data_IF_984799322855
#
_entry.id   IF_984799322855
#
_cell.length_a   1.000
_cell.length_b   1.000
_cell.length_c   1.000
_cell.angle_alpha   90.00
_cell.angle_beta   90.00
_cell.angle_gamma   90.00
#
_symmetry.space_group_name_H-M   'P 1'
#
loop_
_entity.id
_entity.type
_entity.pdbx_description
1 polymer ?
#
# COMPACT_ATOMS: atom_id res chain seq x y z
N UNK A 1 38.06 -7.23 -2.43
CA UNK A 1 37.24 -7.93 -1.23
C UNK A 1 37.26 -6.52 -0.11
N UNK A 2 36.37 -5.37 -0.87
CA UNK A 2 36.60 -4.46 0.57
C UNK A 2 34.92 -4.62 1.04
N UNK A 3 35.35 -4.50 2.22
CA UNK A 3 34.22 -4.37 3.06
C UNK A 3 33.29 -2.93 2.91
N UNK A 4 32.12 -3.58 2.87
CA UNK A 4 30.97 -2.22 2.66
C UNK A 4 30.45 -2.48 4.35
N UNK A 5 31.08 -2.01 5.00
CA UNK A 5 30.36 -1.50 6.74
C UNK A 5 28.97 -0.68 6.34
N UNK A 6 27.94 -1.36 6.10
CA UNK A 6 26.71 -0.64 5.99
C UNK A 6 26.36 -0.41 7.80
N UNK A 7 26.77 0.86 7.76
CA UNK A 7 26.42 1.38 9.37
C UNK A 7 24.39 1.80 8.65
N UNK A 8 23.19 0.67 9.19
CA UNK A 8 22.34 0.96 9.33
C UNK A 8 22.13 2.66 10.14
N UNK A 9 21.99 3.31 9.33
CA UNK A 9 21.75 4.41 9.92
C UNK A 9 20.03 4.09 9.84
N UNK A 10 19.80 3.69 11.03
CA UNK A 10 17.60 3.96 11.72
C UNK A 10 17.79 5.35 11.38
N UNK A 11 16.45 5.42 10.44
CA UNK A 11 16.08 6.86 9.98
C UNK A 11 15.60 7.43 11.02
N UNK A 12 15.88 8.42 11.73
CA UNK A 12 15.45 9.62 12.34
C UNK A 12 14.72 10.40 11.77
N UNK A 13 13.57 9.99 11.34
CA UNK A 13 12.96 11.28 11.31
C UNK A 13 11.54 11.85 12.18
N UNK A 14 12.38 12.17 13.48
CA UNK A 14 11.53 12.61 14.72
C UNK A 14 11.30 13.87 14.40
N UNK A 15 9.98 14.34 14.31
CA UNK A 15 9.43 15.68 14.35
C UNK A 15 9.36 16.84 13.10
N UNK A 16 9.33 16.67 11.64
CA UNK A 16 8.25 17.59 10.89
C UNK A 16 6.80 16.28 10.74
N UNK A 17 5.44 16.87 11.42
CA UNK A 17 4.69 16.50 12.11
C UNK A 17 3.94 16.66 10.21
N UNK A 18 4.23 16.04 9.43
CA UNK A 18 3.30 16.40 7.65
C UNK A 18 4.11 15.06 6.84
N UNK A 19 4.79 14.48 6.92
CA UNK A 19 5.54 13.79 5.97
C UNK A 19 5.07 12.22 6.11
N UNK A 20 4.44 11.57 5.05
CA UNK A 20 4.42 10.12 5.12
C UNK A 20 5.28 9.31 3.87
N UNK A 21 5.76 8.49 4.43
CA UNK A 21 6.94 8.01 3.41
C UNK A 21 5.78 7.25 2.10
N UNK A 22 6.07 7.64 1.54
CA UNK A 22 5.24 7.39 -0.17
C UNK A 22 5.00 5.38 -0.29
N UNK A 23 6.18 4.57 0.05
CA UNK A 23 6.97 3.49 -0.14
C UNK A 23 5.40 2.54 1.28
N UNK A 24 5.21 3.17 2.22
CA UNK A 24 3.99 2.77 3.46
C UNK A 24 2.82 3.22 3.26
N UNK A 25 2.05 3.99 1.96
CA UNK A 25 1.26 4.52 1.32
C UNK A 25 0.43 3.68 1.20
N UNK A 26 -0.34 2.64 1.63
CA UNK A 26 -1.21 1.56 1.12
C UNK A 26 -2.25 1.86 1.31
N UNK A 27 -2.86 1.08 0.47
CA UNK A 27 -4.18 0.80 0.44
C UNK A 27 -4.78 -0.27 -0.20
N UNK A 28 -6.07 -0.71 0.35
CA UNK A 28 -7.01 -1.96 0.20
C UNK A 28 -7.97 -1.51 -1.01
N UNK A 29 -8.18 -2.36 -2.19
CA UNK A 29 -9.11 -2.79 -2.34
C UNK A 29 -9.85 -4.36 -3.08
N UNK A 30 -10.91 -4.60 -3.87
CA UNK A 30 -11.13 -5.88 -4.43
C UNK A 30 -11.40 -5.87 -5.93
N UNK A 31 -10.11 -6.88 -6.16
CA UNK A 31 -10.19 -6.70 -7.63
C UNK A 31 -11.39 -7.78 -7.87
N UNK A 32 -12.87 -7.05 -8.74
CA UNK A 32 -13.47 -7.85 -9.35
C UNK A 32 -13.54 -8.97 -10.15
N UNK A 33 -14.31 -9.72 -10.31
CA UNK A 33 -14.42 -11.28 -11.38
C UNK A 33 -14.31 -10.94 -12.98
N UNK A 34 -14.65 -9.13 -13.15
CA UNK A 34 -14.91 -8.31 -14.48
C UNK A 34 -13.38 -7.79 -14.41
N UNK A 35 -11.90 -8.11 -13.91
CA UNK A 35 -11.56 -7.60 -14.16
C UNK A 35 -10.83 -6.01 -13.46
N UNK A 36 -12.12 -5.23 -12.91
CA UNK A 36 -11.46 -3.87 -12.49
C UNK A 36 -11.81 -3.98 -10.87
N UNK A 37 -10.93 -2.46 -10.31
CA UNK A 37 -10.95 -2.68 -8.77
C UNK A 37 -12.73 -2.43 -8.39
N UNK A 38 -13.07 -2.19 -7.78
CA UNK A 38 -13.87 -2.18 -6.69
C UNK A 38 -14.47 -0.20 -6.51
N UNK A 39 -15.37 0.50 -6.63
CA UNK A 39 -15.41 2.01 -7.34
C UNK A 39 -15.51 2.44 -5.96
N UNK A 40 -14.68 1.87 -4.76
CA UNK A 40 -15.12 2.59 -3.33
C UNK A 40 -13.27 2.55 -2.84
N UNK A 41 -13.15 3.09 -1.85
CA UNK A 41 -12.18 2.69 -0.96
C UNK A 41 -12.74 1.64 0.29
N UNK A 42 -11.56 1.73 0.79
CA UNK A 42 -11.65 0.49 2.30
C UNK A 42 -10.15 0.68 3.38
N UNK A 43 -10.75 1.44 4.85
CA UNK A 43 -10.26 1.42 5.38
C UNK A 43 -9.31 0.44 6.14
N UNK A 44 -9.44 -0.68 5.88
CA UNK A 44 -8.32 -2.04 6.30
C UNK A 44 -8.80 -2.84 5.43
N UNK A 45 -7.90 -3.99 5.29
CA UNK A 45 -8.16 -5.24 4.70
C UNK A 45 -9.18 -5.98 5.35
N UNK A 46 -9.31 -6.05 6.43
CA UNK A 46 -10.65 -7.04 6.77
C UNK A 46 -11.72 -6.13 6.38
N UNK A 47 -12.11 -4.99 6.20
CA UNK A 47 -13.48 -4.16 5.62
C UNK A 47 -13.70 -4.91 3.95
N UNK A 48 -12.39 -5.06 3.78
CA UNK A 48 -12.17 -5.22 1.94
C UNK A 48 -12.91 -6.87 2.24
N UNK A 49 -11.89 -7.77 2.54
CA UNK A 49 -12.59 -9.21 2.97
C UNK A 49 -13.71 -9.34 3.29
N UNK A 50 -14.63 -8.62 4.25
CA UNK A 50 -16.17 -8.81 4.61
C UNK A 50 -16.68 -8.09 3.17
N UNK A 51 -16.53 -7.42 2.16
CA UNK A 51 -17.27 -7.04 1.31
C UNK A 51 -16.85 -7.87 0.04
N UNK A 52 -16.30 -8.37 -0.49
CA UNK A 52 -15.26 -9.04 -1.07
C UNK A 52 -16.43 -10.64 -1.47
N UNK A 53 -17.10 -10.69 -2.63
CA UNK A 53 -17.38 -11.98 -2.78
C UNK A 53 -16.61 -12.83 -3.17
N UNK A 54 -17.03 -14.31 -3.55
CA UNK A 54 -16.23 -15.70 -2.92
C UNK A 54 -15.18 -15.86 -4.45
N UNK A 55 -15.58 -15.02 -5.77
CA UNK A 55 -14.84 -15.38 -6.55
C UNK A 55 -13.86 -13.92 -6.98
N UNK A 56 -13.74 -13.18 -6.09
CA UNK A 56 -12.86 -11.77 -5.70
C UNK A 56 -12.11 -11.84 -5.21
N UNK A 57 -10.84 -10.71 -4.84
CA UNK A 57 -9.62 -10.81 -4.86
C UNK A 57 -8.97 -9.12 -3.87
N UNK A 58 -9.05 -9.30 -2.48
CA UNK A 58 -8.31 -7.98 -2.18
C UNK A 58 -7.19 -8.24 -2.27
N UNK A 59 -6.90 -7.20 -2.99
CA UNK A 59 -5.30 -6.47 -3.41
C UNK A 59 -5.24 -5.54 -2.56
N UNK A 60 -3.94 -5.44 -2.10
CA UNK A 60 -2.93 -4.35 -1.70
C UNK A 60 -2.31 -3.51 -2.62
N UNK A 61 -2.15 -2.12 -2.98
CA UNK A 61 -1.65 -1.22 -3.53
C UNK A 61 -0.95 -0.37 -3.18
N UNK A 62 0.19 0.76 -3.47
CA UNK A 62 0.52 1.35 -3.02
C UNK A 62 -0.12 2.70 -4.09
N UNK A 63 -0.65 3.68 -3.54
CA UNK A 63 -0.66 4.93 -4.24
C UNK A 63 0.32 5.77 -5.23
N UNK A 64 1.57 5.49 -5.01
CA UNK A 64 2.73 6.16 -5.15
C UNK A 64 2.93 5.22 -7.37
N UNK A 65 2.44 4.63 -7.03
CA UNK A 65 2.72 3.69 -7.97
C UNK A 65 1.79 4.08 -9.60
N UNK A 66 0.30 5.08 -9.24
CA UNK A 66 0.03 5.03 -9.62
C UNK A 66 0.83 6.31 -10.88
N UNK A 67 0.67 5.73 -12.41
CA UNK A 67 1.51 7.14 -12.67
C UNK A 67 0.21 7.35 -13.81
N UNK A 68 0.12 8.88 -12.96
CA UNK A 68 -1.33 9.45 -13.74
C UNK A 68 -0.94 9.21 -15.44
N UNK A 69 -1.85 9.55 -15.72
CA UNK A 69 -2.39 9.12 -17.25
C UNK A 69 -3.05 10.13 -17.31
#
# INVERSE_FOLDING_TARGET
MTHVTGDARAGDDGAMSGWADPREQIEFSVLMANGRLAGRTFGSRAEAEAWAQDDEIVVEYNLVCECAV
#
